data_IF_946742288009
#
_entry.id   IF_946742288009
#
_cell.length_a   1.000
_cell.length_b   1.000
_cell.length_c   1.000
_cell.angle_alpha   90.00
_cell.angle_beta   90.00
_cell.angle_gamma   90.00
#
_symmetry.space_group_name_H-M   'P 1'
#
loop_
_entity.id
_entity.type
_entity.pdbx_description
1 polymer ?
#
# COMPACT_ATOMS: atom_id res chain seq x y z
N UNK A 1 32.53 10.54 13.82
CA UNK A 1 32.81 9.61 12.54
C UNK A 1 33.38 10.55 11.35
N UNK A 2 32.30 11.04 10.28
CA UNK A 2 32.85 11.73 9.18
C UNK A 2 34.59 12.61 9.82
N UNK A 3 34.22 13.44 10.92
CA UNK A 3 34.71 14.18 11.27
C UNK A 3 36.39 14.14 11.63
N UNK A 4 36.09 13.04 12.57
CA UNK A 4 37.83 12.69 12.83
C UNK A 4 38.28 11.74 11.54
N UNK A 5 37.79 11.31 10.87
CA UNK A 5 38.45 10.63 9.76
C UNK A 5 38.91 11.94 8.58
N UNK A 6 38.25 12.85 8.65
CA UNK A 6 38.81 13.97 8.07
C UNK A 6 39.61 14.94 8.67
N UNK A 7 39.41 14.18 9.82
CA UNK A 7 41.05 15.60 10.74
C UNK A 7 42.29 14.50 10.78
N UNK A 8 42.04 13.09 10.43
CA UNK A 8 42.99 12.19 9.94
C UNK A 8 43.47 12.38 8.62
N UNK A 9 42.98 13.28 7.51
CA UNK A 9 43.48 13.06 6.50
C UNK A 9 43.90 14.37 6.03
N UNK A 10 43.23 15.57 7.47
CA UNK A 10 43.79 16.77 7.18
C UNK A 10 45.50 17.03 8.26
N UNK A 11 45.70 15.32 9.13
CA UNK A 11 47.10 15.31 9.72
C UNK A 11 47.72 14.62 8.95
N UNK A 12 48.36 15.62 8.27
CA UNK A 12 50.23 14.92 7.22
C UNK A 12 50.95 13.87 8.48
N UNK A 13 51.07 13.89 10.06
CA UNK A 13 52.17 12.84 10.65
C UNK A 13 51.33 12.04 10.94
N UNK A 14 50.25 11.74 11.19
CA UNK A 14 48.71 10.22 10.93
C UNK A 14 48.94 9.53 9.43
N UNK A 15 48.91 10.58 8.57
CA UNK A 15 48.65 10.07 6.81
C UNK A 15 50.96 9.43 6.81
N UNK A 16 51.46 9.52 7.51
CA UNK A 16 52.66 9.22 6.81
C UNK A 16 52.82 8.32 7.88
N UNK A 17 52.27 7.90 9.41
CA UNK A 17 52.62 6.64 9.86
C UNK A 17 51.64 5.44 9.52
N UNK A 18 50.72 5.92 8.60
CA UNK A 18 49.84 4.62 8.09
C UNK A 18 50.69 3.87 7.25
N UNK A 19 52.21 4.20 6.58
CA UNK A 19 53.00 3.63 5.68
C UNK A 19 53.93 2.48 6.82
N UNK A 20 52.87 1.37 7.37
CA UNK A 20 53.51 0.70 8.12
C UNK A 20 54.58 -0.12 7.75
N UNK A 21 54.33 -0.68 6.04
CA UNK A 21 55.23 -1.36 5.61
C UNK A 21 56.94 -0.93 5.24
N UNK A 22 56.47 0.21 4.74
CA UNK A 22 57.95 1.39 4.82
C UNK A 22 58.37 1.47 5.83
N UNK A 23 58.01 1.43 7.09
CA UNK A 23 58.56 2.00 8.48
C UNK A 23 59.29 0.82 8.53
N UNK A 24 58.61 -0.25 8.61
CA UNK A 24 59.11 -1.71 8.83
C UNK A 24 60.44 -2.25 8.61
N UNK A 25 60.60 -1.91 6.67
CA UNK A 25 61.47 -2.07 6.01
C UNK A 25 62.43 -1.37 6.06
N UNK A 26 62.58 -0.16 6.22
CA UNK A 26 63.73 0.93 6.81
C UNK A 26 63.49 1.90 7.64
N UNK A 27 63.88 2.01 9.29
CA UNK A 27 63.15 1.87 10.40
C UNK A 27 64.29 3.68 10.50
N UNK A 28 65.38 3.77 9.32
CA UNK A 28 65.31 5.02 9.28
C UNK A 28 64.84 6.39 9.18
N UNK A 29 62.98 5.85 7.78
CA UNK A 29 62.14 7.04 7.76
C UNK A 29 61.27 7.26 8.85
N UNK A 30 61.22 6.25 9.76
CA UNK A 30 60.44 6.25 11.05
C UNK A 30 61.36 7.44 11.77
N UNK A 31 62.10 8.41 12.17
CA UNK A 31 62.99 9.49 12.25
C UNK A 31 62.30 10.50 11.22
N UNK A 32 62.65 10.31 9.75
CA UNK A 32 62.34 11.93 9.18
C UNK A 32 60.67 11.24 8.12
N UNK A 33 59.62 11.20 9.22
CA UNK A 33 58.54 11.17 8.51
C UNK A 33 58.14 11.73 7.04
N UNK A 34 58.37 13.34 6.82
CA UNK A 34 58.99 14.23 6.06
C UNK A 34 59.11 13.44 4.24
N UNK A 35 60.08 12.55 4.29
CA UNK A 35 61.17 11.77 3.46
C UNK A 35 59.90 11.46 2.44
N UNK A 36 58.98 10.95 2.52
CA UNK A 36 58.30 9.94 1.41
C UNK A 36 57.14 10.95 1.20
N UNK A 37 56.20 10.14 -0.10
CA UNK A 37 55.06 10.56 -0.91
C UNK A 37 54.26 9.70 0.20
N UNK A 38 52.52 10.68 0.72
CA UNK A 38 51.69 9.84 1.34
C UNK A 38 50.53 9.85 0.65
N UNK A 39 50.37 10.53 -1.16
CA UNK A 39 49.40 10.90 -2.02
C UNK A 39 48.60 9.41 -2.18
N UNK A 40 49.85 8.19 -2.08
CA UNK A 40 48.35 6.85 -2.34
C UNK A 40 47.13 6.66 -1.24
N UNK A 41 47.72 6.43 0.34
CA UNK A 41 47.03 6.45 1.35
C UNK A 41 46.03 7.66 1.41
N UNK A 42 45.99 8.73 0.76
CA UNK A 42 45.33 9.83 0.91
C UNK A 42 44.25 9.66 0.07
N UNK A 43 44.74 9.27 -1.22
CA UNK A 43 43.23 8.79 -2.49
C UNK A 43 42.92 7.88 -2.14
N UNK A 44 43.29 6.79 -1.38
CA UNK A 44 42.62 5.58 -0.99
C UNK A 44 42.02 5.71 0.05
N UNK A 45 42.49 6.67 1.10
CA UNK A 45 41.13 6.92 2.79
C UNK A 45 39.72 8.17 2.26
N UNK A 46 40.11 8.47 0.79
CA UNK A 46 39.20 9.61 0.25
C UNK A 46 38.59 8.97 -0.37
N UNK A 47 38.72 7.74 -1.41
CA UNK A 47 37.67 6.97 -2.12
C UNK A 47 36.78 6.38 -1.13
N UNK A 48 37.22 5.86 -0.44
CA UNK A 48 37.16 4.61 0.40
C UNK A 48 35.79 5.34 1.66
N UNK A 49 36.30 6.80 1.86
CA UNK A 49 35.16 7.93 2.60
C UNK A 49 34.24 8.46 1.78
N UNK A 50 34.49 8.64 0.41
CA UNK A 50 33.59 8.53 -0.83
C UNK A 50 32.22 7.68 -1.31
N UNK A 51 33.18 6.64 -0.98
CA UNK A 51 31.80 5.10 -1.04
C UNK A 51 31.11 5.03 0.12
N UNK A 52 31.32 5.27 1.39
CA UNK A 52 30.71 5.13 2.80
C UNK A 52 29.73 5.90 2.46
N UNK A 53 29.84 7.68 1.79
CA UNK A 53 28.66 8.27 2.02
C UNK A 53 27.86 8.11 1.05
N UNK A 54 28.07 7.66 -0.34
CA UNK A 54 27.16 7.41 -1.01
C UNK A 54 26.33 6.02 -0.97
N UNK A 55 27.21 5.12 -0.25
CA UNK A 55 26.34 3.75 0.32
C UNK A 55 25.09 4.31 2.11
N UNK A 56 25.87 5.40 2.09
CA UNK A 56 24.66 5.80 3.71
C UNK A 56 23.56 6.47 3.25
N UNK A 57 23.71 7.36 1.35
CA UNK A 57 22.62 7.90 1.31
C UNK A 57 22.00 7.17 0.39
N UNK A 58 22.37 5.94 -0.40
CA UNK A 58 21.72 5.24 -1.16
C UNK A 58 20.89 4.37 -0.09
N UNK A 59 21.30 4.03 0.98
CA UNK A 59 20.55 3.04 2.32
C UNK A 59 19.63 4.04 2.60
N UNK A 60 19.82 5.18 2.63
CA UNK A 60 18.27 6.39 3.38
C UNK A 60 17.52 6.49 2.26
N UNK A 61 17.66 6.49 0.93
CA UNK A 61 17.09 6.49 0.02
C UNK A 61 16.20 5.07 -0.52
N UNK A 62 16.89 4.00 -0.26
CA UNK A 62 16.37 2.71 -0.01
C UNK A 62 15.20 3.13 1.02
N UNK A 63 15.60 2.59 2.45
CA UNK A 63 14.87 3.09 3.14
C UNK A 63 13.53 3.85 3.11
N UNK A 64 13.44 4.94 2.61
CA UNK A 64 12.31 5.90 1.87
C UNK A 64 11.50 5.24 1.24
N UNK A 65 12.43 4.46 -0.18
CA UNK A 65 11.35 4.05 -0.84
C UNK A 65 10.51 2.42 -0.04
N UNK A 66 11.33 1.34 0.67
CA UNK A 66 10.40 0.98 1.24
C UNK A 66 9.16 1.09 2.07
N UNK A 67 9.35 2.24 2.61
CA UNK A 67 7.97 3.07 3.52
C UNK A 67 7.09 3.59 2.86
N UNK A 68 7.44 4.45 1.67
CA UNK A 68 6.65 4.78 0.42
C UNK A 68 6.20 3.55 0.19
N UNK A 69 6.66 2.57 -0.55
CA UNK A 69 5.83 0.97 -0.68
C UNK A 69 4.80 0.41 0.13
N UNK A 70 5.07 0.62 1.11
CA UNK A 70 4.55 -0.03 2.41
C UNK A 70 3.22 1.18 2.50
N UNK A 71 3.15 2.45 2.43
CA UNK A 71 2.27 2.79 2.41
C UNK A 71 1.44 3.13 1.17
N UNK A 72 1.83 2.59 0.32
CA UNK A 72 0.95 2.20 -0.90
C UNK A 72 0.26 0.66 -1.24
N UNK A 73 1.07 0.04 -0.62
CA UNK A 73 0.60 -1.65 -0.64
C UNK A 73 -0.51 -1.27 0.90
N UNK A 74 -0.60 -0.30 1.68
CA UNK A 74 -1.57 -0.44 2.94
C UNK A 74 -3.00 0.13 1.96
N UNK A 75 -2.75 1.58 1.14
CA UNK A 75 -3.56 2.01 0.58
C UNK A 75 -4.38 1.08 -0.28
N UNK A 76 -3.90 0.11 -1.25
CA UNK A 76 -3.89 -0.93 -1.46
C UNK A 76 -4.79 -2.02 -0.96
N UNK A 77 -4.40 -2.20 0.20
CA UNK A 77 -4.90 -3.00 1.09
C UNK A 77 -6.14 -2.74 1.73
N UNK A 78 -6.56 -1.51 1.90
CA UNK A 78 -7.64 -0.53 2.30
C UNK A 78 -8.74 -0.61 1.16
N UNK A 79 -8.39 0.07 -0.26
CA UNK A 79 -9.33 0.16 -1.12
C UNK A 79 -9.44 -1.46 -1.37
N UNK A 80 -8.93 -2.36 -1.39
CA UNK A 80 -9.54 -3.94 -1.69
C UNK A 80 -10.68 -4.05 -0.13
N UNK A 81 -10.52 -3.71 1.13
CA UNK A 81 -11.50 -3.88 1.91
C UNK A 81 -12.84 -3.26 1.94
N UNK A 82 -12.29 -2.00 1.17
CA UNK A 82 -13.58 -1.07 0.83
C UNK A 82 -14.14 -1.94 -0.20
N UNK A 83 -13.84 -2.26 -1.42
CA UNK A 83 -14.80 -3.09 -2.15
C UNK A 83 -14.97 -4.01 -1.92
N UNK A 84 -14.51 -5.29 -1.08
CA UNK A 84 -15.28 -6.17 -0.43
C UNK A 84 -16.59 -5.74 -0.03
N UNK A 85 -16.43 -4.62 1.54
CA UNK A 85 -17.74 -4.33 1.82
C UNK A 85 -18.61 -4.00 0.98
N UNK A 86 -18.53 -3.13 -0.32
CA UNK A 86 -19.00 -2.76 -0.93
C UNK A 86 -19.91 -3.68 -2.10
N UNK A 87 -19.27 -4.82 -2.21
CA UNK A 87 -20.03 -5.93 -2.62
C UNK A 87 -20.77 -6.49 -1.84
N UNK A 88 -20.34 -7.26 -0.23
CA UNK A 88 -20.65 -7.50 0.85
C UNK A 88 -22.51 -6.74 1.20
N UNK A 89 -22.44 -5.55 1.00
CA UNK A 89 -23.55 -4.56 0.66
C UNK A 89 -24.73 -4.85 -0.11
N UNK A 90 -23.86 -4.49 -1.60
CA UNK A 90 -24.69 -4.94 -2.41
C UNK A 90 -25.26 -6.52 -2.47
N UNK A 91 -24.73 -7.64 -1.96
CA UNK A 91 -25.23 -8.89 -2.31
C UNK A 91 -26.35 -8.74 -0.81
N UNK A 92 -25.87 -8.24 -0.05
CA UNK A 92 -27.13 -8.15 1.33
C UNK A 92 -28.27 -7.57 0.90
N UNK A 93 -28.64 -6.33 0.13
CA UNK A 93 -29.29 -5.59 -0.41
C UNK A 93 -29.95 -6.95 -1.15
N UNK A 94 -29.76 -7.41 -2.31
CA UNK A 94 -30.30 -7.99 -3.03
C UNK A 94 -30.82 -9.74 -2.52
N UNK A 95 -30.51 -10.22 -1.02
CA UNK A 95 -30.85 -11.07 -0.27
C UNK A 95 -31.95 -10.38 0.26
N UNK A 96 -31.70 -9.32 0.90
CA UNK A 96 -33.45 -8.27 1.95
C UNK A 96 -34.33 -8.64 0.66
N UNK A 97 -34.37 -7.55 -0.32
CA UNK A 97 -35.18 -7.64 -1.48
C UNK A 97 -35.93 -8.82 -1.70
N UNK A 98 -35.15 -9.77 -2.04
CA UNK A 98 -35.70 -11.25 -2.57
C UNK A 98 -36.52 -11.66 -1.28
N UNK A 99 -35.99 -11.61 0.13
CA UNK A 99 -36.40 -12.24 0.99
C UNK A 99 -38.26 -11.61 1.45
N UNK A 100 -38.05 -10.18 0.97
CA UNK A 100 -39.43 -9.85 1.20
C UNK A 100 -40.53 -10.19 0.32
N UNK A 101 -40.10 -10.70 -1.43
CA UNK A 101 -40.99 -10.63 -2.57
C UNK A 101 -41.32 -12.33 -2.29
N UNK A 102 -40.14 -12.93 -1.20
CA UNK A 102 -40.53 -14.57 -1.08
C UNK A 102 -41.29 -14.83 -0.07
N UNK A 103 -41.29 -14.13 0.77
CA UNK A 103 -42.25 -14.11 1.92
C UNK A 103 -44.01 -13.75 1.68
N UNK A 104 -43.83 -12.54 0.28
CA UNK A 104 -45.39 -12.60 0.15
C UNK A 104 -45.52 -13.60 -0.78
N UNK A 105 -45.07 -13.96 -1.46
CA UNK A 105 -44.91 -15.51 -2.17
C UNK A 105 -45.32 -16.25 -1.35
N UNK A 106 -44.95 -16.65 -0.28
CA UNK A 106 -45.27 -18.05 0.78
C UNK A 106 -46.34 -17.63 1.28
N UNK A 107 -46.83 -16.16 1.66
CA UNK A 107 -48.31 -15.90 2.29
C UNK A 107 -49.15 -16.01 1.24
N UNK A 108 -49.24 -16.13 -0.07
CA UNK A 108 -50.48 -16.48 -1.01
C UNK A 108 -50.07 -17.89 -1.45
N UNK A 109 -48.72 -18.06 -1.34
CA UNK A 109 -48.83 -19.39 -1.67
C UNK A 109 -49.50 -20.86 -0.75
N UNK A 110 -49.28 -20.47 0.62
CA UNK A 110 -50.38 -21.23 1.79
C UNK A 110 -51.33 -21.44 1.28
N UNK A 111 -52.09 -22.90 1.65
CA UNK A 111 -53.23 -23.60 1.57
C UNK A 111 -54.00 -22.81 2.46
N UNK A 112 -54.73 -21.90 2.69
CA UNK A 112 -55.79 -20.74 3.42
C UNK A 112 -56.47 -20.77 2.65
N UNK A 113 -57.99 -20.42 3.09
CA UNK A 113 -58.85 -20.75 2.08
C UNK A 113 -59.23 -19.14 2.23
N UNK A 114 -58.95 -18.39 1.57
CA UNK A 114 -59.01 -17.38 1.39
C UNK A 114 -59.77 -16.88 0.15
N UNK A 115 -60.77 -15.86 0.29
CA UNK A 115 -62.02 -15.62 -0.80
C UNK A 115 -60.88 -15.00 -1.16
N UNK A 116 -59.86 -14.18 -1.57
CA UNK A 116 -59.11 -12.96 -2.32
C UNK A 116 -58.82 -13.84 -3.50
N UNK A 117 -58.65 -15.15 -3.98
CA UNK A 117 -58.20 -15.95 -5.10
C UNK A 117 -59.67 -16.31 -5.87
N UNK A 118 -60.69 -15.72 -5.19
CA UNK A 118 -62.00 -15.87 -6.42
C UNK A 118 -61.91 -14.37 -6.77
N UNK A 119 -61.23 -13.18 -6.93
CA UNK A 119 -61.30 -12.13 -7.12
C UNK A 119 -60.52 -12.55 -9.04
N UNK A 120 -61.13 -11.97 -9.70
CA UNK A 120 -60.60 -11.65 -11.03
C UNK A 120 -59.28 -11.10 -10.96
N UNK A 121 -58.32 -11.08 -11.86
CA UNK A 121 -56.85 -10.72 -11.69
C UNK A 121 -55.86 -10.45 -10.46
N UNK A 122 -56.31 -10.64 -9.14
CA UNK A 122 -55.61 -10.67 -8.44
C UNK A 122 -54.18 -10.75 -8.20
N UNK A 123 -54.43 -11.99 -8.69
CA UNK A 123 -53.02 -13.26 -8.99
C UNK A 123 -52.54 -12.75 -9.62
N UNK A 124 -52.64 -12.14 -10.96
CA UNK A 124 -51.28 -11.40 -11.80
C UNK A 124 -51.13 -10.44 -10.98
N UNK A 125 -51.65 -9.46 -10.85
CA UNK A 125 -51.34 -7.70 -9.93
C UNK A 125 -49.97 -8.34 -8.73
N UNK A 126 -50.46 -9.39 -8.34
CA UNK A 126 -49.63 -10.09 -6.92
C UNK A 126 -48.48 -10.40 -8.07
N UNK A 127 -48.62 -10.96 -8.34
CA UNK A 127 -46.89 -12.51 -9.55
C UNK A 127 -46.47 -10.77 -10.08
N UNK A 128 -47.36 -9.57 -11.09
CA UNK A 128 -46.17 -8.40 -10.95
C UNK A 128 -45.63 -7.81 -10.05
N UNK A 129 -46.14 -7.59 -9.28
CA UNK A 129 -45.51 -6.76 -7.63
C UNK A 129 -44.24 -7.40 -7.09
N UNK A 130 -44.32 -9.02 -6.99
CA UNK A 130 -43.13 -9.60 -6.95
C UNK A 130 -42.25 -9.84 -7.24
N UNK A 131 -42.21 -9.85 -8.78
CA UNK A 131 -41.45 -9.74 -9.61
C UNK A 131 -40.77 -8.30 -9.95
N UNK A 132 -41.62 -7.30 -10.05
CA UNK A 132 -41.15 -5.70 -10.20
C UNK A 132 -40.35 -5.12 -8.62
N UNK A 133 -40.97 -5.52 -7.83
CA UNK A 133 -40.91 -4.37 -6.53
C UNK A 133 -39.42 -4.73 -6.46
N UNK A 134 -38.38 -5.87 -6.38
CA UNK A 134 -37.01 -6.24 -6.14
C UNK A 134 -36.13 -5.77 -6.89
N UNK A 135 -36.47 -5.38 -8.42
CA UNK A 135 -36.19 -4.77 -9.51
C UNK A 135 -35.88 -3.37 -9.08
N UNK A 136 -37.41 -2.75 -9.06
CA UNK A 136 -37.36 -1.24 -8.45
C UNK A 136 -36.58 -0.96 -7.24
N UNK A 137 -36.61 -1.69 -6.44
CA UNK A 137 -35.65 -1.32 -4.97
C UNK A 137 -34.36 -1.08 -4.98
N UNK A 138 -33.73 -1.93 -5.92
CA UNK A 138 -32.36 -1.76 -6.39
C UNK A 138 -32.29 -0.97 -6.85
N UNK A 139 -32.60 -0.21 -7.97
CA UNK A 139 -32.59 0.77 -8.60
C UNK A 139 -32.85 2.05 -8.08
N UNK A 140 -33.91 2.38 -7.80
CA UNK A 140 -33.84 2.83 -6.90
C UNK A 140 -32.58 3.64 -5.70
N UNK A 141 -32.32 2.32 -4.94
CA UNK A 141 -31.01 2.73 -4.27
C UNK A 141 -29.49 2.51 -4.99
N UNK A 142 -29.51 1.82 -6.11
CA UNK A 142 -28.28 2.71 -6.61
C UNK A 142 -27.88 3.72 -7.61
N UNK A 143 -29.53 4.25 -7.81
CA UNK A 143 -29.72 5.61 -8.10
C UNK A 143 -29.71 6.57 -7.00
N UNK A 144 -30.03 6.43 -5.86
CA UNK A 144 -29.73 7.25 -4.72
C UNK A 144 -28.21 7.15 -4.04
N UNK A 145 -27.44 5.70 -4.41
CA UNK A 145 -26.59 6.27 -3.92
C UNK A 145 -25.61 6.86 -4.60
N UNK A 146 -25.67 6.87 -5.96
CA UNK A 146 -24.89 7.53 -7.55
C UNK A 146 -25.30 9.05 -7.06
N UNK A 147 -26.45 9.49 -6.94
CA UNK A 147 -26.73 10.93 -6.60
C UNK A 147 -26.46 11.29 -5.00
N UNK A 148 -25.41 10.45 -4.48
CA UNK A 148 -24.89 10.95 -3.10
C UNK A 148 -23.53 11.11 -3.20
N UNK A 149 -22.86 11.03 -4.47
CA UNK A 149 -21.64 11.13 -4.71
C UNK A 149 -20.87 9.40 -4.13
N UNK A 150 -21.61 8.53 -3.98
CA UNK A 150 -21.02 7.29 -3.53
C UNK A 150 -21.13 6.60 -4.63
N UNK A 151 -20.15 6.80 -5.82
CA UNK A 151 -19.78 6.13 -7.21
C UNK A 151 -20.24 4.53 -6.76
N UNK A 152 -21.33 3.67 -6.32
CA UNK A 152 -20.94 1.98 -7.00
C UNK A 152 -20.38 1.79 -8.10
N UNK A 153 -19.15 2.75 -8.59
CA UNK A 153 -18.11 2.41 -9.73
C UNK A 153 -17.78 1.24 -9.53
N UNK A 154 -17.77 0.25 -9.87
CA UNK A 154 -17.52 -1.49 -10.50
C UNK A 154 -16.52 -1.07 -11.34
N UNK A 155 -15.85 0.11 -11.11
CA UNK A 155 -14.53 0.23 -12.28
C UNK A 155 -13.52 0.96 -11.89
N UNK A 156 -12.54 0.38 -11.16
CA UNK A 156 -11.38 0.35 -10.32
C UNK A 156 -10.73 0.26 -11.96
N UNK A 157 -10.43 0.63 -12.70
CA UNK A 157 -9.27 0.83 -13.58
C UNK A 157 -7.88 0.69 -13.10
#
# INVERSE_FOLDING_TARGET
MRQMVMNLLENDDDMHMMYLTKIFNDPQLAKNFQSFDTDTAESLLEVYLHDIYAMQSRVSLMLHNVQNTESVVMLRLDTKRNYLLTVDLTLTLWTATISVSTFITGCFGMNLNSNIQEVDYLFYIVAFITVFFPIITVLTIKKKLENRGISMSLNAK
#
